data_IF_793329517943
#
_entry.id   IF_793329517943
#
_cell.length_a   1.000
_cell.length_b   1.000
_cell.length_c   1.000
_cell.angle_alpha   90.00
_cell.angle_beta   90.00
_cell.angle_gamma   90.00
#
_symmetry.space_group_name_H-M   'P 1'
#
loop_
_entity.id
_entity.type
_entity.pdbx_description
1 polymer ?
#
# COMPACT_ATOMS: atom_id res chain seq x y z
N UNK A 1 -5.18 2.92 -31.86
CA UNK A 1 -4.35 2.06 -31.19
C UNK A 1 -4.29 0.80 -29.91
N UNK A 2 -5.16 1.92 -28.90
CA UNK A 2 -5.28 1.54 -27.56
C UNK A 2 -6.56 0.03 -27.15
N UNK A 3 -7.64 0.43 -27.87
CA UNK A 3 -8.97 -0.58 -28.32
C UNK A 3 -8.00 -1.85 -28.51
N UNK A 4 -7.81 -1.59 -30.26
CA UNK A 4 -6.73 -2.52 -30.30
C UNK A 4 -5.81 -3.87 -28.95
N UNK A 5 -4.80 -3.02 -28.65
CA UNK A 5 -4.22 -3.53 -27.63
C UNK A 5 -5.14 -4.57 -26.69
N UNK A 6 -5.61 -3.61 -26.00
CA UNK A 6 -6.87 -3.79 -24.91
C UNK A 6 -7.62 -5.10 -25.50
N UNK A 7 -7.90 -4.79 -26.50
CA UNK A 7 -8.63 -6.74 -27.02
C UNK A 7 -7.25 -7.55 -27.25
N UNK A 8 -6.06 -7.17 -27.82
CA UNK A 8 -5.33 -8.13 -27.41
C UNK A 8 -4.78 -8.97 -26.16
N UNK A 9 -4.47 -7.88 -25.55
CA UNK A 9 -3.84 -8.19 -24.09
C UNK A 9 -3.96 -9.32 -23.26
N UNK A 10 -5.94 -9.55 -22.84
CA UNK A 10 -6.07 -10.92 -22.68
C UNK A 10 -6.03 -11.96 -23.04
N UNK A 11 -5.67 -12.41 -24.49
CA UNK A 11 -5.36 -13.06 -25.18
C UNK A 11 -3.89 -13.69 -25.03
N UNK A 12 -2.88 -12.42 -24.82
CA UNK A 12 -1.43 -12.62 -24.50
C UNK A 12 -0.96 -13.31 -23.80
N UNK A 13 -1.49 -12.53 -22.34
CA UNK A 13 -1.79 -13.23 -21.16
C UNK A 13 -1.90 -14.83 -21.14
N UNK A 14 -3.09 -15.09 -21.82
CA UNK A 14 -4.07 -16.43 -21.82
C UNK A 14 -2.81 -17.37 -21.91
N UNK A 15 -2.47 -17.03 -23.34
CA UNK A 15 -1.18 -17.91 -24.18
C UNK A 15 0.36 -17.77 -23.35
N UNK A 16 0.76 -16.84 -22.48
CA UNK A 16 1.84 -17.38 -21.84
C UNK A 16 1.59 -18.04 -20.69
N UNK A 17 0.23 -17.88 -20.06
CA UNK A 17 -0.10 -18.93 -18.54
C UNK A 17 -0.07 -20.00 -19.20
N UNK A 18 -0.65 -20.06 -20.34
CA UNK A 18 -0.90 -22.08 -20.58
C UNK A 18 0.67 -22.29 -21.28
N UNK A 19 1.51 -21.37 -21.69
CA UNK A 19 2.96 -22.05 -22.17
C UNK A 19 3.48 -22.21 -20.75
N UNK A 20 3.62 -21.43 -19.78
CA UNK A 20 4.16 -21.92 -18.58
C UNK A 20 3.43 -22.90 -17.82
N UNK A 21 2.10 -23.65 -17.83
CA UNK A 21 1.56 -24.73 -17.44
C UNK A 21 2.09 -25.76 -18.42
N UNK A 22 2.03 -25.40 -19.35
CA UNK A 22 2.81 -26.21 -20.22
C UNK A 22 4.07 -26.71 -19.86
N UNK A 23 5.23 -25.76 -19.55
CA UNK A 23 6.34 -26.31 -19.34
C UNK A 23 6.58 -26.83 -17.75
N UNK A 24 5.62 -26.34 -16.74
CA UNK A 24 5.60 -27.10 -15.53
C UNK A 24 5.05 -28.43 -15.65
N UNK A 25 3.92 -29.16 -17.07
CA UNK A 25 3.87 -30.38 -17.06
C UNK A 25 4.81 -30.94 -17.83
N UNK A 26 5.54 -30.39 -18.74
CA UNK A 26 6.93 -31.57 -19.06
C UNK A 26 8.05 -31.32 -18.31
N UNK A 27 8.45 -30.10 -17.37
CA UNK A 27 9.83 -30.27 -16.64
C UNK A 27 9.51 -31.62 -15.45
N UNK A 28 8.26 -31.67 -15.38
CA UNK A 28 7.82 -32.79 -14.15
C UNK A 28 8.28 -33.96 -14.88
N UNK A 29 8.30 -34.62 -16.05
CA UNK A 29 8.70 -35.96 -16.07
C UNK A 29 9.85 -35.84 -16.94
N UNK A 30 10.86 -34.61 -16.68
CA UNK A 30 11.99 -34.90 -16.56
C UNK A 30 12.67 -35.29 -15.29
N UNK A 31 13.71 -36.57 -15.64
CA UNK A 31 14.99 -36.63 -14.24
C UNK A 31 15.18 -35.46 -13.72
N UNK A 32 15.16 -35.89 -12.36
CA UNK A 32 14.97 -34.79 -10.67
C UNK A 32 16.61 -34.66 -10.89
N UNK A 33 17.57 -35.15 -11.03
CA UNK A 33 18.91 -35.02 -11.23
C UNK A 33 19.24 -33.40 -12.15
N UNK A 34 18.94 -33.88 -13.51
CA UNK A 34 18.86 -33.00 -14.40
C UNK A 34 18.45 -31.43 -13.89
N UNK A 35 16.66 -31.74 -14.03
CA UNK A 35 16.14 -30.41 -13.39
C UNK A 35 16.88 -29.71 -12.33
N UNK A 36 17.45 -30.44 -11.51
CA UNK A 36 18.11 -29.74 -9.97
C UNK A 36 19.75 -29.53 -10.24
N UNK A 37 20.16 -29.95 -11.42
CA UNK A 37 21.56 -29.26 -11.86
C UNK A 37 20.81 -28.04 -12.68
N UNK A 38 20.78 -28.06 -13.46
CA UNK A 38 20.40 -26.80 -13.83
C UNK A 38 19.51 -25.48 -12.78
N UNK A 39 19.15 -25.99 -12.23
CA UNK A 39 18.23 -24.72 -10.87
C UNK A 39 19.24 -24.29 -9.73
N UNK A 40 20.26 -25.44 -9.72
CA UNK A 40 21.66 -24.75 -9.15
C UNK A 40 22.36 -24.21 -9.22
N UNK A 41 22.93 -23.99 -10.84
CA UNK A 41 23.50 -22.85 -11.31
C UNK A 41 22.79 -21.37 -11.09
N UNK A 42 21.44 -21.44 -11.40
CA UNK A 42 20.99 -19.49 -10.31
C UNK A 42 21.28 -19.85 -9.46
N UNK A 43 21.44 -20.74 -8.04
CA UNK A 43 21.80 -20.21 -6.57
C UNK A 43 22.97 -19.96 -6.35
N UNK A 44 23.49 -18.78 -5.51
CA UNK A 44 24.33 -18.42 -4.77
C UNK A 44 25.46 -19.27 -4.32
N UNK A 45 25.17 -20.08 -4.01
CA UNK A 45 25.86 -21.26 -3.12
C UNK A 45 25.71 -22.56 -4.05
N UNK A 46 25.58 -22.69 -4.98
CA UNK A 46 25.47 -23.76 -6.42
C UNK A 46 24.73 -25.06 -5.68
N UNK A 47 23.86 -24.84 -4.69
CA UNK A 47 22.66 -25.59 -4.50
C UNK A 47 21.57 -25.48 -4.29
N UNK A 48 20.59 -25.92 -4.44
CA UNK A 48 18.90 -25.76 -4.15
C UNK A 48 18.07 -26.64 -3.38
N UNK A 49 18.88 -26.73 -2.15
CA UNK A 49 18.53 -27.63 -1.22
C UNK A 49 16.55 -27.84 -0.65
N UNK A 50 16.15 -26.37 -1.38
CA UNK A 50 14.55 -26.26 -1.16
C UNK A 50 13.82 -26.73 -2.41
N UNK A 51 14.71 -27.42 -3.27
CA UNK A 51 13.68 -28.15 -4.77
C UNK A 51 14.08 -29.47 -4.76
N UNK A 52 12.82 -30.34 -4.29
CA UNK A 52 12.86 -31.82 -4.04
C UNK A 52 12.14 -32.67 -5.03
N UNK A 53 12.79 -33.62 -5.07
CA UNK A 53 11.90 -34.36 -5.88
C UNK A 53 10.78 -34.89 -6.11
N UNK A 54 10.01 -34.69 -4.35
CA UNK A 54 8.49 -34.24 -4.25
C UNK A 54 7.91 -32.66 -4.85
N UNK A 55 9.10 -31.69 -5.12
CA UNK A 55 8.52 -30.42 -5.19
C UNK A 55 7.93 -30.60 -6.97
N UNK A 56 9.10 -31.37 -7.23
CA UNK A 56 9.14 -31.86 -9.13
C UNK A 56 7.96 -32.49 -9.23
N UNK A 57 7.11 -33.62 -8.43
CA UNK A 57 6.51 -34.07 -9.20
C UNK A 57 4.88 -33.19 -8.60
N UNK A 58 4.74 -32.27 -7.79
CA UNK A 58 3.84 -31.13 -7.42
C UNK A 58 3.57 -30.21 -8.58
N UNK A 59 4.67 -30.29 -9.27
CA UNK A 59 4.73 -28.72 -10.35
C UNK A 59 3.68 -29.42 -11.37
N UNK A 60 3.76 -30.55 -11.66
CA UNK A 60 2.89 -31.34 -12.53
C UNK A 60 1.53 -31.00 -12.66
N UNK A 61 1.01 -31.11 -11.08
CA UNK A 61 -0.81 -30.84 -10.93
C UNK A 61 -0.87 -29.55 -10.76
N UNK A 62 0.29 -28.46 -10.49
CA UNK A 62 0.18 -27.19 -10.50
C UNK A 62 0.11 -26.37 -12.00
N UNK A 63 0.89 -27.45 -13.09
CA UNK A 63 0.61 -26.92 -14.35
C UNK A 63 -0.85 -27.53 -15.01
N UNK A 64 -0.86 -28.76 -14.75
CA UNK A 64 -2.52 -28.90 -15.00
C UNK A 64 -3.91 -28.05 -14.59
N UNK A 65 -3.45 -27.31 -13.10
CA UNK A 65 -4.53 -26.86 -12.58
C UNK A 65 -4.18 -25.10 -13.44
N UNK A 66 -3.11 -25.19 -13.99
CA UNK A 66 -2.88 -23.47 -14.65
C UNK A 66 -3.95 -24.09 -15.94
N UNK A 67 -3.75 -24.91 -16.44
CA UNK A 67 -4.44 -25.38 -18.24
C UNK A 67 -5.80 -25.32 -17.62
N UNK A 68 -6.36 -26.10 -16.72
CA UNK A 68 -7.60 -25.73 -16.72
C UNK A 68 -8.52 -24.74 -16.61
N UNK A 69 -7.82 -23.58 -15.62
CA UNK A 69 -7.98 -22.29 -15.09
C UNK A 69 -8.06 -21.64 -16.50
N UNK A 70 -6.92 -21.71 -17.12
CA UNK A 70 -6.80 -20.56 -18.53
C UNK A 70 -8.17 -21.51 -19.63
N UNK A 71 -8.21 -22.81 -19.58
CA UNK A 71 -9.48 -23.23 -20.46
C UNK A 71 -11.04 -22.88 -19.72
N UNK A 72 -11.01 -22.28 -18.51
CA UNK A 72 -12.40 -21.80 -17.87
C UNK A 72 -12.56 -20.14 -18.37
N UNK A 73 -11.21 -19.75 -17.87
CA UNK A 73 -11.15 -18.49 -18.53
C UNK A 73 -11.27 -17.93 -20.00
N UNK A 74 -11.20 -18.95 -20.79
CA UNK A 74 -11.28 -18.83 -22.28
C UNK A 74 -12.98 -18.68 -22.82
N UNK A 75 -13.37 -19.35 -21.96
CA UNK A 75 -15.39 -19.44 -21.79
C UNK A 75 -15.47 -17.86 -21.72
N UNK A 76 -14.44 -16.87 -21.04
CA UNK A 76 -15.46 -15.49 -20.65
C UNK A 76 -14.32 -14.49 -21.13
N UNK A 77 -13.66 -15.27 -21.99
CA UNK A 77 -12.64 -14.49 -23.07
C UNK A 77 -13.31 -12.69 -23.00
N UNK A 78 -14.44 -12.58 -23.66
CA UNK A 78 -14.94 -11.83 -24.84
C UNK A 78 -15.68 -10.99 -23.69
N UNK A 79 -16.19 -11.51 -22.83
CA UNK A 79 -16.75 -10.29 -21.62
C UNK A 79 -15.58 -9.47 -21.30
N UNK A 80 -14.72 -10.77 -20.86
CA UNK A 80 -13.27 -9.63 -20.28
C UNK A 80 -12.36 -9.09 -21.17
N UNK A 81 -12.68 -9.28 -22.60
CA UNK A 81 -12.05 -8.05 -23.03
C UNK A 81 -12.95 -7.01 -23.44
N UNK A 82 -13.92 -6.82 -23.53
CA UNK A 82 -14.78 -5.75 -23.77
C UNK A 82 -15.00 -4.93 -22.17
N UNK A 83 -14.79 -5.59 -20.84
CA UNK A 83 -14.54 -5.04 -19.67
C UNK A 83 -13.16 -4.58 -19.53
N UNK A 84 -12.06 -5.17 -20.31
CA UNK A 84 -11.03 -4.50 -20.11
C UNK A 84 -11.09 -3.43 -21.00
N UNK A 85 -11.28 -3.30 -21.98
CA UNK A 85 -11.18 -2.41 -22.77
C UNK A 85 -11.50 -0.91 -23.00
N UNK A 86 -12.93 -1.64 -22.27
CA UNK A 86 -14.03 -0.26 -21.66
C UNK A 86 -13.34 0.50 -20.57
N UNK A 87 -12.39 -0.07 -19.43
CA UNK A 87 -11.60 -0.03 -18.08
C UNK A 87 -10.18 1.01 -18.80
N UNK A 88 -9.98 0.55 -19.68
CA UNK A 88 -8.10 0.95 -20.36
C UNK A 88 -8.99 2.40 -21.20
N UNK A 89 -9.84 2.31 -22.11
CA UNK A 89 -10.64 3.44 -23.08
C UNK A 89 -10.77 4.75 -21.74
N UNK A 90 -11.01 4.37 -20.71
CA UNK A 90 -11.19 5.14 -19.76
C UNK A 90 -9.84 6.03 -19.22
N UNK A 91 -8.77 5.41 -19.36
CA UNK A 91 -7.67 6.14 -18.69
C UNK A 91 -6.96 7.14 -19.36
N UNK A 92 -7.14 7.58 -20.31
CA UNK A 92 -7.09 9.33 -20.78
C UNK A 92 -7.82 10.12 -20.03
N UNK A 93 -9.23 10.45 -19.56
CA UNK A 93 -9.86 10.73 -19.32
C UNK A 93 -9.53 10.80 -17.79
N UNK A 94 -8.91 9.86 -17.39
CA UNK A 94 -8.27 10.00 -15.94
C UNK A 94 -7.49 11.37 -15.93
N UNK A 95 -6.83 10.65 -16.80
CA UNK A 95 -5.36 11.88 -16.56
C UNK A 95 -5.72 13.12 -17.67
N UNK A 96 -6.40 13.27 -18.23
CA UNK A 96 -6.52 14.67 -18.39
C UNK A 96 -7.24 15.48 -17.31
N UNK A 97 -8.41 14.77 -16.48
CA UNK A 97 -9.06 15.16 -15.56
C UNK A 97 -8.24 15.94 -14.58
N UNK A 98 -7.44 14.96 -13.97
CA UNK A 98 -6.07 14.73 -13.20
C UNK A 98 -5.61 16.06 -13.48
N UNK A 99 -4.80 16.09 -14.49
CA UNK A 99 -4.11 17.32 -15.43
C UNK A 99 -5.02 18.35 -15.77
N UNK A 100 -5.82 18.64 -16.04
CA UNK A 100 -6.79 19.78 -15.74
C UNK A 100 -6.90 20.34 -14.78
N UNK A 101 -6.85 19.48 -13.83
CA UNK A 101 -7.40 20.43 -12.10
C UNK A 101 -6.51 20.81 -11.78
N UNK A 102 -4.71 20.22 -11.48
CA UNK A 102 -3.91 20.58 -11.08
C UNK A 102 -3.30 21.59 -11.66
N UNK A 103 -3.71 21.59 -12.99
CA UNK A 103 -3.23 23.14 -13.82
C UNK A 103 -4.21 24.25 -13.41
N UNK A 104 -5.39 23.72 -13.19
CA UNK A 104 -6.72 24.82 -12.70
C UNK A 104 -6.11 25.07 -11.40
N UNK A 105 -5.68 24.19 -10.06
CA UNK A 105 -4.93 24.86 -8.67
C UNK A 105 -4.01 25.39 -9.53
N UNK A 106 -2.75 24.96 -9.66
CA UNK A 106 -1.69 25.90 -9.94
C UNK A 106 -1.94 27.43 -9.93
N UNK A 107 -2.84 27.54 -11.82
CA UNK A 107 -3.26 28.88 -12.17
C UNK A 107 -3.71 29.42 -10.65
N UNK A 108 -4.50 29.17 -10.29
CA UNK A 108 -5.52 30.06 -9.20
C UNK A 108 -4.41 30.11 -8.09
N UNK A 109 -3.68 29.57 -7.89
CA UNK A 109 -2.80 29.45 -6.25
C UNK A 109 -1.95 30.15 -6.07
N UNK A 110 -2.15 31.10 -4.96
CA UNK A 110 -0.74 32.51 -4.27
C UNK A 110 0.52 31.51 -4.88
N UNK A 111 1.50 32.74 -5.89
CA UNK A 111 2.65 31.71 -5.61
C UNK A 111 3.43 32.01 -4.15
N UNK A 112 2.65 32.80 -3.37
CA UNK A 112 3.60 32.02 -1.93
C UNK A 112 3.47 31.19 -1.50
N UNK A 113 2.03 30.44 -1.75
CA UNK A 113 1.47 28.85 -1.28
C UNK A 113 2.20 28.04 -2.29
N UNK A 114 2.67 27.92 -3.10
CA UNK A 114 3.27 27.64 -4.39
C UNK A 114 4.83 27.49 -3.81
N UNK A 115 5.32 28.15 -3.76
CA UNK A 115 6.95 28.31 -2.95
C UNK A 115 7.27 27.93 -1.63
N UNK A 116 6.06 27.87 -0.74
CA UNK A 116 6.07 27.36 0.52
C UNK A 116 6.15 25.80 0.43
N UNK A 117 5.09 25.18 -0.85
CA UNK A 117 5.13 24.15 -0.74
C UNK A 117 6.40 23.45 -1.15
N UNK A 118 6.84 23.76 -2.34
CA UNK A 118 8.16 23.57 -2.99
C UNK A 118 9.33 23.90 -2.09
N UNK A 119 9.31 24.58 -1.29
CA UNK A 119 10.55 25.03 0.20
C UNK A 119 10.17 23.94 0.90
N UNK A 120 8.96 23.33 0.93
CA UNK A 120 8.80 21.82 1.80
C UNK A 120 9.56 20.64 1.29
N UNK A 121 9.13 20.39 0.22
CA UNK A 121 9.67 19.61 -0.83
C UNK A 121 11.33 19.40 -0.47
N UNK A 122 11.85 20.62 -1.34
CA UNK A 122 13.14 20.78 -1.19
C UNK A 122 13.55 20.54 0.62
N UNK A 123 13.36 20.61 1.41
CA UNK A 123 13.91 20.64 2.44
C UNK A 123 13.73 18.87 2.86
N UNK A 124 12.26 18.44 2.71
CA UNK A 124 11.95 17.38 2.95
C UNK A 124 13.07 16.47 2.43
N UNK A 125 13.46 16.67 0.98
CA UNK A 125 14.73 16.03 0.17
C UNK A 125 15.59 16.09 0.73
N UNK A 126 16.41 16.97 1.38
CA UNK A 126 17.60 17.09 1.62
C UNK A 126 17.87 17.00 2.86
N UNK A 127 16.68 16.85 3.93
CA UNK A 127 16.95 15.99 5.13
C UNK A 127 16.92 14.62 4.67
N UNK A 128 16.22 13.71 3.83
CA UNK A 128 16.11 12.40 4.06
C UNK A 128 17.04 11.83 3.12
N UNK A 129 17.79 12.70 2.30
CA UNK A 129 19.43 12.25 1.28
C UNK A 129 20.11 12.32 2.42
N UNK A 130 20.48 13.38 3.33
CA UNK A 130 21.57 13.28 4.42
C UNK A 130 21.49 12.11 4.99
N UNK A 131 19.97 11.80 6.07
CA UNK A 131 19.62 10.35 6.41
C UNK A 131 19.96 9.29 6.03
N UNK A 132 20.14 9.06 4.06
CA UNK A 132 20.14 8.16 3.42
C UNK A 132 21.28 7.51 3.68
N UNK A 133 22.77 7.79 4.20
CA UNK A 133 24.20 7.43 4.42
C UNK A 133 24.50 6.96 5.86
N UNK A 134 23.29 7.01 6.30
CA UNK A 134 23.88 6.45 7.89
C UNK A 134 23.97 4.96 7.72
N UNK A 135 24.97 4.21 8.96
CA UNK A 135 25.06 2.72 8.62
C UNK A 135 23.83 2.13 8.75
N UNK A 136 23.95 0.87 8.53
CA UNK A 136 23.31 -0.01 8.07
C UNK A 136 22.48 -0.26 9.42
N UNK A 137 21.23 -0.69 9.55
CA UNK A 137 20.52 -0.95 11.00
C UNK A 137 19.94 -2.67 10.54
N UNK A 138 20.40 -3.52 11.66
CA UNK A 138 19.94 -4.65 11.29
C UNK A 138 18.72 -5.60 11.05
N UNK A 139 17.40 -4.38 10.88
CA UNK A 139 16.54 -4.90 10.28
C UNK A 139 16.65 -4.48 8.45
N UNK A 140 17.03 -3.57 8.28
CA UNK A 140 17.38 -3.61 6.79
C UNK A 140 18.36 -4.62 5.97
N UNK A 141 19.75 -4.47 6.66
CA UNK A 141 20.30 -5.45 6.43
C UNK A 141 19.85 -7.13 6.13
N UNK A 142 18.62 -7.26 6.92
CA UNK A 142 17.99 -8.77 7.19
C UNK A 142 17.55 -8.86 6.04
N UNK A 143 16.62 -7.55 5.43
CA UNK A 143 15.71 -7.34 4.32
C UNK A 143 16.65 -7.93 3.31
N UNK A 144 17.66 -7.18 2.97
CA UNK A 144 18.75 -7.03 1.93
C UNK A 144 19.22 -8.22 1.59
N UNK A 145 20.17 -9.52 3.11
CA UNK A 145 20.77 -10.21 3.17
C UNK A 145 19.75 -11.67 2.61
N UNK A 146 18.93 -11.72 3.39
CA UNK A 146 17.80 -12.97 3.57
C UNK A 146 16.94 -13.08 2.23
N UNK A 147 16.44 -11.95 1.79
CA UNK A 147 15.82 -11.46 0.67
C UNK A 147 15.63 -11.09 -0.31
N UNK A 148 16.28 -9.85 -0.48
CA UNK A 148 16.19 -8.70 -1.61
C UNK A 148 17.62 -8.94 -2.68
N UNK A 149 18.79 -10.08 -1.95
CA UNK A 149 19.83 -9.89 -3.08
C UNK A 149 19.74 -11.30 -3.38
N UNK A 150 18.82 -12.47 -2.68
CA UNK A 150 18.56 -13.75 -3.47
C UNK A 150 17.94 -13.57 -4.76
N UNK A 151 17.61 -14.94 -5.73
CA UNK A 151 17.11 -15.05 -6.74
C UNK A 151 15.68 -14.69 -6.62
N UNK A 152 14.96 -13.98 -6.76
CA UNK A 152 13.66 -13.46 -6.95
C UNK A 152 12.42 -14.15 -6.29
N UNK A 153 12.36 -15.60 -6.84
CA UNK A 153 11.66 -16.66 -6.60
C UNK A 153 11.60 -16.96 -5.23
N UNK A 154 13.00 -17.07 -4.70
CA UNK A 154 13.26 -17.39 -3.05
C UNK A 154 12.67 -16.19 -2.54
N UNK A 155 13.10 -14.98 -2.76
CA UNK A 155 12.97 -13.65 -2.17
C UNK A 155 11.73 -13.29 -1.68
N UNK A 156 10.85 -14.06 -2.85
CA UNK A 156 9.49 -13.80 -3.02
C UNK A 156 8.42 -14.91 -2.29
N UNK A 157 9.25 -16.18 -1.78
CA UNK A 157 8.29 -17.39 -1.65
C UNK A 157 8.84 -17.73 0.26
N UNK A 158 9.93 -16.94 0.33
CA UNK A 158 10.21 -16.93 2.09
C UNK A 158 9.15 -15.70 2.79
N UNK A 159 8.37 -16.54 3.43
CA UNK A 159 8.08 -15.73 4.65
C UNK A 159 8.42 -16.27 5.96
N UNK A 160 9.77 -16.81 6.64
CA UNK A 160 10.06 -17.62 7.20
C UNK A 160 10.15 -16.68 8.91
N UNK A 161 10.33 -15.08 8.45
CA UNK A 161 10.59 -14.44 9.05
C UNK A 161 9.00 -13.27 9.05
N UNK A 162 8.31 -12.66 9.80
CA UNK A 162 6.98 -11.62 9.55
C UNK A 162 8.02 -10.33 8.80
N UNK A 163 9.27 -10.49 8.92
CA UNK A 163 9.85 -9.08 8.60
C UNK A 163 10.18 -8.64 6.76
N UNK A 164 9.61 -10.02 6.36
CA UNK A 164 9.90 -9.74 4.48
C UNK A 164 8.80 -9.25 3.94
N UNK A 165 8.62 -7.69 3.20
CA UNK A 165 7.80 -6.92 2.61
C UNK A 165 7.82 -7.13 1.20
N UNK A 166 7.19 -8.31 0.48
CA UNK A 166 7.08 -9.01 -0.49
C UNK A 166 7.31 -7.44 -1.67
N UNK A 167 6.21 -6.95 -2.04
CA UNK A 167 6.50 -5.65 -2.98
C UNK A 167 7.74 -4.86 -3.05
N UNK A 168 8.10 -4.74 -1.33
CA UNK A 168 9.10 -3.80 -1.32
C UNK A 168 10.87 -4.31 -1.39
N UNK A 169 10.44 -5.99 -0.93
CA UNK A 169 11.61 -6.64 -1.16
C UNK A 169 12.06 -6.53 -3.05
N UNK A 170 11.02 -6.93 -3.46
CA UNK A 170 11.10 -6.92 -4.87
C UNK A 170 11.52 -5.50 -5.64
N UNK A 171 11.31 -4.66 -4.80
CA UNK A 171 11.94 -3.19 -5.70
C UNK A 171 13.37 -2.89 -5.25
N UNK A 172 13.70 -3.52 -3.84
CA UNK A 172 14.98 -3.33 -3.59
C UNK A 172 16.01 -4.50 -4.51
N UNK A 173 15.46 -5.20 -4.88
CA UNK A 173 15.65 -6.26 -5.65
C UNK A 173 16.02 -5.51 -6.89
N UNK A 174 15.47 -5.21 -7.61
CA UNK A 174 15.25 -3.92 -8.94
C UNK A 174 16.96 -2.88 -8.64
N UNK A 175 16.48 -2.75 -7.61
CA UNK A 175 17.29 -1.48 -7.29
C UNK A 175 18.84 -2.00 -7.19
N UNK A 176 19.02 -3.01 -6.71
CA UNK A 176 20.15 -3.93 -6.24
C UNK A 176 20.65 -4.03 -7.97
N UNK A 177 20.06 -4.93 -8.42
CA UNK A 177 20.70 -5.33 -10.06
C UNK A 177 21.07 -4.42 -10.85
N UNK A 178 20.36 -3.23 -10.54
CA UNK A 178 21.06 -2.16 -11.35
C UNK A 178 22.28 -0.99 -10.79
N UNK A 179 22.05 -1.03 -9.71
CA UNK A 179 22.99 0.02 -8.79
C UNK A 179 23.94 -0.72 -7.95
N UNK A 180 24.04 -2.00 -7.50
CA UNK A 180 24.88 -3.13 -7.08
C UNK A 180 24.22 -2.82 -5.03
N UNK A 181 25.14 -3.23 -4.30
CA UNK A 181 24.72 -3.17 -3.03
C UNK A 181 24.58 -2.03 -2.40
N UNK A 182 25.15 -0.82 -2.62
CA UNK A 182 25.59 0.50 -2.43
C UNK A 182 24.14 0.62 -1.37
N UNK A 183 24.17 1.54 -0.16
CA UNK A 183 23.45 1.45 0.92
C UNK A 183 22.24 2.13 0.53
N UNK A 184 22.53 3.63 -0.45
CA UNK A 184 21.38 4.37 -1.12
C UNK A 184 20.72 3.21 -1.97
N UNK A 185 21.45 2.63 -2.73
CA UNK A 185 20.20 1.83 -3.49
C UNK A 185 19.40 0.56 -3.12
N UNK A 186 19.66 0.07 -2.09
CA UNK A 186 18.94 -0.49 -1.24
C UNK A 186 17.97 -0.13 -0.14
N UNK A 187 18.04 1.60 -0.23
CA UNK A 187 17.17 2.10 0.91
C UNK A 187 16.50 2.95 -0.16
N UNK A 188 16.86 3.07 -1.84
CA UNK A 188 15.86 4.10 -2.57
C UNK A 188 14.48 3.66 -3.08
N UNK A 189 13.78 2.48 -3.21
CA UNK A 189 12.58 2.14 -2.81
C UNK A 189 11.84 2.78 -1.74
N UNK A 190 12.41 3.10 -0.62
CA UNK A 190 11.87 3.41 1.00
C UNK A 190 12.26 5.05 0.67
N UNK A 191 12.68 5.68 0.10
CA UNK A 191 12.99 6.88 0.06
C UNK A 191 11.87 7.28 -0.97
N UNK A 192 11.99 6.80 -2.54
CA UNK A 192 11.02 7.21 -3.24
C UNK A 192 9.72 7.59 -2.20
N UNK A 193 8.93 6.20 -2.11
CA UNK A 193 7.41 6.30 -1.17
C UNK A 193 7.61 7.31 0.35
N UNK A 194 9.12 7.34 0.58
CA UNK A 194 8.95 8.41 1.78
C UNK A 194 8.58 9.86 1.17
N UNK A 195 9.46 10.30 0.13
CA UNK A 195 9.38 11.51 -0.38
C UNK A 195 7.69 11.50 -0.77
N UNK A 196 7.27 10.58 -1.60
CA UNK A 196 6.02 10.85 -2.46
C UNK A 196 5.05 10.54 -1.15
N UNK A 197 5.01 10.34 0.04
CA UNK A 197 3.91 10.80 1.12
C UNK A 197 3.67 11.97 1.25
N UNK A 198 4.42 12.51 1.27
CA UNK A 198 4.45 14.25 1.30
C UNK A 198 2.88 14.89 0.29
N UNK A 199 3.48 14.92 -0.68
CA UNK A 199 2.87 15.60 -1.50
C UNK A 199 0.96 14.23 -1.79
N UNK A 200 1.06 13.25 -1.25
CA UNK A 200 0.21 12.42 -1.70
C UNK A 200 -0.55 13.06 -0.44
N UNK A 201 0.14 13.10 1.00
CA UNK A 201 -0.62 13.98 1.95
C UNK A 201 -1.14 15.41 2.23
N UNK A 202 -0.84 16.17 0.99
CA UNK A 202 -1.09 17.24 0.62
C UNK A 202 -1.94 17.43 -0.33
N UNK A 203 -2.51 16.13 -1.21
CA UNK A 203 -3.79 15.83 -2.22
C UNK A 203 -4.70 15.28 -1.43
N UNK A 204 -4.64 15.10 -0.04
CA UNK A 204 -5.70 14.00 0.34
C UNK A 204 -6.02 15.21 1.40
N UNK A 205 -5.32 16.34 1.51
CA UNK A 205 -5.56 17.15 3.09
C UNK A 205 -6.71 17.97 1.72
N UNK A 206 -6.29 18.60 0.92
CA UNK A 206 -6.62 19.36 -0.01
C UNK A 206 -8.19 19.24 -0.41
N UNK A 207 -8.07 17.40 -0.56
CA UNK A 207 -9.31 17.13 -1.27
C UNK A 207 -10.47 16.92 -0.31
N UNK A 208 -9.87 16.61 1.38
CA UNK A 208 -11.07 16.50 1.76
C UNK A 208 -11.57 17.91 2.88
N UNK A 209 -10.52 18.78 2.55
CA UNK A 209 -10.94 20.34 3.56
C UNK A 209 -10.09 21.15 2.32
N UNK A 210 -8.93 22.01 3.19
CA UNK A 210 -8.76 23.45 1.89
C UNK A 210 -7.15 23.34 2.19
N UNK A 211 -6.79 24.13 1.05
CA UNK A 211 -5.59 24.46 0.85
C UNK A 211 -4.61 24.52 1.99
N UNK A 212 -4.92 25.27 3.24
CA UNK A 212 -3.88 25.86 4.62
C UNK A 212 -3.85 24.49 5.06
N UNK A 213 -5.13 23.94 5.04
CA UNK A 213 -4.77 22.17 6.00
C UNK A 213 -3.76 21.57 5.44
N UNK A 214 -3.61 21.56 3.66
CA UNK A 214 -3.24 20.86 3.29
C UNK A 214 -1.47 21.10 3.06
N UNK A 215 -1.28 22.44 3.09
CA UNK A 215 0.44 22.96 3.74
C UNK A 215 0.49 22.73 4.90
N UNK A 216 0.12 22.81 6.14
CA UNK A 216 0.49 22.54 7.08
C UNK A 216 0.46 21.09 7.58
N UNK A 217 -0.32 19.91 7.09
CA UNK A 217 -0.21 18.91 6.69
C UNK A 217 0.88 18.31 6.16
N UNK A 218 1.61 18.92 5.09
CA UNK A 218 2.53 18.08 4.37
C UNK A 218 4.28 19.01 4.89
N UNK A 219 3.91 20.32 5.77
CA UNK A 219 4.87 20.57 6.66
C UNK A 219 5.16 19.36 7.62
N UNK A 220 4.25 18.79 9.03
CA UNK A 220 4.59 18.66 9.50
C UNK A 220 4.66 17.10 9.18
N UNK A 221 4.21 16.56 8.06
CA UNK A 221 4.75 15.25 7.52
C UNK A 221 6.42 15.04 6.85
N UNK A 222 6.85 16.65 6.23
CA UNK A 222 7.98 16.11 5.65
C UNK A 222 9.01 16.61 6.88
N UNK A 223 9.04 17.57 8.18
CA UNK A 223 9.37 17.15 9.46
C UNK A 223 9.56 16.10 10.45
N UNK A 224 8.75 15.32 10.37
CA UNK A 224 8.52 14.09 10.80
C UNK A 224 8.94 12.91 11.30
N UNK A 225 10.26 13.03 11.92
CA UNK A 225 11.32 12.16 12.38
C UNK A 225 11.18 10.67 12.42
N UNK A 226 10.26 9.75 12.41
CA UNK A 226 9.60 9.01 12.21
C UNK A 226 9.44 8.67 10.69
N UNK A 227 8.80 9.57 10.30
CA UNK A 227 8.52 9.56 8.67
C UNK A 227 9.75 9.42 7.85
N UNK A 228 10.51 10.54 8.22
CA UNK A 228 12.24 11.01 7.77
C UNK A 228 13.08 9.26 8.20
N UNK A 229 12.98 8.96 9.05
CA UNK A 229 13.75 7.39 9.41
C UNK A 229 13.38 5.91 8.82
N UNK A 230 12.26 6.06 8.11
CA UNK A 230 11.58 5.02 7.64
C UNK A 230 12.01 5.03 6.41
N UNK A 231 11.78 6.41 5.63
CA UNK A 231 12.27 6.90 4.58
C UNK A 231 13.46 6.60 4.18
N UNK A 232 14.47 6.58 5.62
CA UNK A 232 15.88 5.78 5.12
C UNK A 232 16.46 4.64 5.19
N UNK A 233 15.19 4.01 5.84
CA UNK A 233 15.53 2.84 5.92
C UNK A 233 15.01 1.61 5.26
N UNK A 234 15.87 0.67 4.81
CA UNK A 234 14.94 -0.33 3.80
C UNK A 234 13.76 -1.06 4.02
N UNK A 235 12.83 -0.61 4.36
CA UNK A 235 11.64 -1.57 5.30
C UNK A 235 10.39 -1.05 4.18
N UNK A 236 9.75 -1.97 4.10
CA UNK A 236 8.39 -1.23 3.51
C UNK A 236 7.44 -0.40 4.28
N UNK A 237 7.38 0.53 4.91
CA UNK A 237 6.67 0.56 5.77
C UNK A 237 6.26 2.00 4.93
N UNK A 238 6.96 2.67 4.38
CA UNK A 238 6.97 4.16 3.75
C UNK A 238 5.65 3.61 2.23
N UNK A 239 5.85 2.60 1.56
CA UNK A 239 5.22 1.73 0.53
C UNK A 239 4.06 1.81 0.82
N UNK A 240 3.72 1.12 2.05
CA UNK A 240 2.21 0.75 3.04
C UNK A 240 1.63 2.33 3.51
N UNK A 241 2.10 3.01 3.70
CA UNK A 241 1.78 4.65 3.90
C UNK A 241 0.81 5.32 3.11
N UNK A 242 2.57 5.04 1.72
CA UNK A 242 1.87 5.62 0.48
C UNK A 242 0.56 5.29 0.47
N UNK A 243 0.67 4.21 -0.54
CA UNK A 243 -0.60 3.22 -0.47
C UNK A 243 -1.92 3.70 0.09
N UNK A 244 -1.67 3.40 1.25
CA UNK A 244 -2.99 3.95 2.34
C UNK A 244 -3.37 5.08 1.68
N UNK A 245 -2.58 5.87 1.91
CA UNK A 245 -3.24 7.91 1.68
C UNK A 245 -3.51 7.83 -0.07
N UNK A 246 -2.77 6.89 -0.83
CA UNK A 246 -3.28 7.03 -2.28
C UNK A 246 -4.26 6.51 -2.83
N UNK A 247 -4.68 5.37 -2.10
CA UNK A 247 -6.23 4.76 -2.07
C UNK A 247 -7.27 5.63 -1.44
N UNK A 248 -6.56 6.49 -0.32
CA UNK A 248 -8.06 7.53 0.54
C UNK A 248 -7.89 8.62 -0.79
N UNK A 249 -7.16 8.91 -1.51
CA UNK A 249 -7.44 10.31 -2.41
C UNK A 249 -8.23 9.52 -3.89
N UNK A 250 -8.07 8.48 -3.85
CA UNK A 250 -8.39 7.75 -5.00
C UNK A 250 -10.14 7.33 -4.68
N UNK A 251 -10.24 6.86 -3.61
CA UNK A 251 -11.85 6.63 -2.72
C UNK A 251 -12.63 8.28 -2.91
N UNK A 252 -11.91 8.94 -2.60
CA UNK A 252 -12.52 10.78 -2.47
C UNK A 252 -12.76 10.80 -3.79
N UNK A 253 -11.93 10.66 -5.05
CA UNK A 253 -12.04 11.12 -6.62
C UNK A 253 -13.34 9.94 -7.11
N UNK A 254 -13.91 8.58 -6.53
CA UNK A 254 -14.47 7.56 -7.05
C UNK A 254 -15.61 8.02 -6.71
N UNK A 255 -16.09 8.59 -5.63
CA UNK A 255 -17.19 9.16 -4.93
C UNK A 255 -18.15 10.15 -5.52
N UNK A 256 -17.44 10.80 -6.68
CA UNK A 256 -18.33 11.76 -7.56
C UNK A 256 -17.62 11.48 -9.25
N UNK A 257 -16.99 11.37 -9.11
CA UNK A 257 -16.20 10.87 -10.64
C UNK A 257 -16.37 9.40 -11.53
N UNK A 258 -17.53 9.42 -12.42
CA UNK A 258 -17.89 8.14 -13.18
C UNK A 258 -15.90 7.58 -13.82
N UNK A 259 -15.31 6.74 -13.25
CA UNK A 259 -14.20 6.46 -13.96
C UNK A 259 -14.03 5.05 -13.76
N UNK A 260 -14.03 4.05 -14.66
CA UNK A 260 -13.87 2.55 -14.45
C UNK A 260 -11.90 2.44 -14.19
N UNK A 261 -11.33 3.41 -14.82
CA UNK A 261 -9.88 3.32 -14.82
C UNK A 261 -8.87 3.26 -13.57
N UNK A 262 -10.04 4.44 -13.14
CA UNK A 262 -9.77 5.17 -11.60
C UNK A 262 -10.27 4.05 -10.53
N UNK A 263 -11.22 3.00 -10.58
CA UNK A 263 -11.11 1.79 -9.84
C UNK A 263 -10.60 0.94 -10.10
N UNK A 264 -9.74 0.30 -11.43
CA UNK A 264 -9.01 -0.74 -11.31
C UNK A 264 -7.59 -0.06 -11.00
N UNK A 265 -7.12 1.18 -10.83
CA UNK A 265 -6.33 1.91 -10.16
C UNK A 265 -6.47 1.64 -8.51
N UNK A 266 -7.36 1.60 -8.12
CA UNK A 266 -7.93 1.57 -6.50
C UNK A 266 -7.74 0.12 -6.17
N UNK A 267 -8.12 -0.75 -6.93
CA UNK A 267 -7.40 -2.24 -6.73
C UNK A 267 -6.23 -2.55 -6.77
N UNK A 268 -5.27 -1.89 -7.78
CA UNK A 268 -4.04 -2.38 -8.37
C UNK A 268 -3.21 -1.96 -7.03
N UNK A 269 -2.95 -0.48 -6.59
CA UNK A 269 -2.43 0.12 -5.24
C UNK A 269 -3.09 -0.77 -4.03
N UNK A 270 -4.01 -1.16 -4.26
CA UNK A 270 -4.47 -1.83 -2.74
C UNK A 270 -3.62 -3.44 -3.32
N UNK A 271 -4.13 -4.11 -4.28
CA UNK A 271 -2.88 -5.01 -4.11
C UNK A 271 -1.41 -4.95 -3.88
N UNK A 272 -0.89 -4.13 -4.67
CA UNK A 272 0.45 -3.78 -4.53
C UNK A 272 0.43 -3.42 -2.60
N UNK A 273 0.00 -2.52 -1.95
CA UNK A 273 -0.34 -2.55 -0.65
C UNK A 273 -0.17 -3.82 0.12
N UNK A 274 -1.32 -5.07 -0.17
CA UNK A 274 -1.49 -6.26 0.29
C UNK A 274 -0.10 -7.07 0.25
N UNK A 275 0.09 -7.12 -1.22
CA UNK A 275 1.71 -7.69 -0.84
C UNK A 275 2.40 -6.53 -0.72
N UNK A 276 2.99 -5.70 -0.38
CA UNK A 276 3.82 -5.53 0.56
C UNK A 276 3.81 -5.95 2.17
N UNK A 277 2.59 -6.29 2.70
CA UNK A 277 2.53 -6.81 3.99
C UNK A 277 0.95 -7.14 4.17
N UNK A 278 0.51 -7.65 5.03
CA UNK A 278 -0.87 -7.85 5.17
C UNK A 278 -1.54 -6.82 5.72
N UNK A 279 -0.67 -6.03 6.80
CA UNK A 279 -0.91 -5.17 7.28
C UNK A 279 -1.69 -3.93 7.12
N UNK A 280 -1.55 -3.67 5.23
CA UNK A 280 -2.71 -3.07 4.72
C UNK A 280 -4.01 -3.28 5.02
N UNK A 281 -4.68 -4.46 5.50
CA UNK A 281 -5.69 -4.54 5.56
C UNK A 281 -6.29 -3.53 6.78
N UNK A 282 -5.74 -3.02 7.48
CA UNK A 282 -6.13 -1.97 8.48
C UNK A 282 -6.22 -0.57 7.76
N UNK A 283 -5.61 -0.17 7.19
CA UNK A 283 -5.70 1.37 6.25
C UNK A 283 -6.83 0.67 5.27
N UNK A 284 -6.91 -0.30 4.32
CA UNK A 284 -7.58 -0.88 3.62
C UNK A 284 -9.34 -0.45 4.01
N UNK A 285 -9.51 -1.27 5.07
CA UNK A 285 -10.70 -1.59 5.22
C UNK A 285 -11.11 -0.24 6.34
N UNK A 286 -10.50 1.02 6.42
CA UNK A 286 -10.60 2.04 6.72
C UNK A 286 -11.46 3.08 5.80
N UNK A 287 -10.84 2.85 4.38
CA UNK A 287 -11.55 3.40 3.20
C UNK A 287 -12.23 2.54 2.41
N UNK A 288 -12.65 1.26 2.77
CA UNK A 288 -13.57 0.24 2.24
C UNK A 288 -15.08 0.88 3.18
N UNK A 289 -14.84 1.09 4.51
CA UNK A 289 -15.79 1.83 5.60
C UNK A 289 -16.38 3.10 5.51
N UNK A 290 -15.25 4.19 4.87
CA UNK A 290 -15.76 5.29 4.56
C UNK A 290 -16.00 5.36 3.35
N UNK A 291 -15.78 4.83 2.35
CA UNK A 291 -16.68 4.25 0.70
C UNK A 291 -18.21 3.89 1.20
N UNK A 292 -18.14 2.85 2.09
CA UNK A 292 -19.45 2.57 2.61
C UNK A 292 -20.30 3.55 3.01
N UNK A 293 -20.00 4.05 4.07
CA UNK A 293 -20.89 5.12 4.43
C UNK A 293 -20.82 6.27 3.62
N UNK A 294 -19.71 6.76 2.64
CA UNK A 294 -20.25 7.62 1.49
C UNK A 294 -21.56 7.11 0.95
N UNK A 295 -21.45 5.84 0.23
CA UNK A 295 -22.57 5.66 -0.76
C UNK A 295 -23.81 5.45 0.34
N UNK A 296 -23.77 4.87 1.25
CA UNK A 296 -24.51 4.93 2.22
C UNK A 296 -25.87 6.11 2.40
N UNK A 297 -25.01 6.94 2.81
CA UNK A 297 -25.77 8.71 3.46
C UNK A 297 -25.65 9.14 2.33
N UNK A 298 -25.87 9.31 1.20
CA UNK A 298 -25.39 9.77 -0.06
C UNK A 298 -24.71 10.74 -0.27
N UNK A 299 -23.35 11.10 0.49
CA UNK A 299 -22.08 11.91 0.21
C UNK A 299 -21.49 11.62 -1.30
N UNK A 300 -22.36 11.33 -2.12
CA UNK A 300 -21.96 11.38 -3.53
C UNK A 300 -23.28 11.87 -4.71
N UNK A 301 -22.58 12.23 -5.80
CA UNK A 301 -23.20 12.16 -7.14
C UNK A 301 -23.65 11.69 -7.70
N UNK A 302 -23.18 10.13 -7.90
CA UNK A 302 -23.35 9.40 -8.60
C UNK A 302 -24.45 8.06 -8.07
N UNK A 303 -25.01 6.87 -8.95
CA UNK A 303 -25.66 6.22 -8.27
C UNK A 303 -25.47 5.22 -6.97
N UNK A 304 -25.74 4.63 -6.19
CA UNK A 304 -25.60 4.15 -5.56
C UNK A 304 -25.27 2.54 -6.04
N UNK A 305 -25.88 1.99 -7.03
CA UNK A 305 -26.05 0.69 -7.95
C UNK A 305 -24.83 0.81 -8.41
N UNK A 306 -23.78 1.98 -9.71
CA UNK A 306 -22.22 2.04 -10.02
C UNK A 306 -21.44 1.89 -8.77
N UNK A 307 -21.78 2.75 -8.14
CA UNK A 307 -21.00 2.45 -7.17
C UNK A 307 -20.06 1.47 -6.31
N UNK A 308 -21.52 0.53 -5.69
CA UNK A 308 -21.74 -0.37 -4.91
C UNK A 308 -20.45 -1.66 -5.92
N UNK A 309 -21.82 -1.78 -7.15
CA UNK A 309 -20.95 -2.39 -8.34
C UNK A 309 -19.57 -2.79 -8.50
N UNK A 310 -18.74 -1.26 -8.87
CA UNK A 310 -17.55 -1.46 -8.98
C UNK A 310 -16.64 -1.24 -7.80
N UNK A 311 -17.41 -0.96 -6.28
CA UNK A 311 -16.49 -1.46 -5.01
C UNK A 311 -16.28 -2.71 -5.04
N UNK A 312 -17.81 -3.74 -5.21
CA UNK A 312 -17.52 -5.41 -5.61
C UNK A 312 -16.44 -5.96 -6.40
N UNK A 313 -16.68 -5.79 -7.28
CA UNK A 313 -15.47 -5.79 -8.14
C UNK A 313 -14.08 -5.42 -8.15
N UNK A 314 -13.81 -3.71 -7.61
CA UNK A 314 -12.67 -3.96 -7.23
C UNK A 314 -12.00 -5.19 -5.76
N UNK A 315 -12.70 -5.01 -4.99
CA UNK A 315 -12.65 -5.75 -3.97
C UNK A 315 -12.37 -7.71 -4.05
N UNK A 316 -13.54 -7.88 -5.23
CA UNK A 316 -12.91 -9.46 -5.48
C UNK A 316 -11.53 -9.48 -6.15
N UNK A 317 -11.20 -8.24 -7.28
CA UNK A 317 -10.03 -8.37 -7.94
C UNK A 317 -8.84 -8.54 -6.71
N UNK A 318 -9.16 -7.25 -5.83
CA UNK A 318 -7.92 -7.29 -5.26
C UNK A 318 -8.05 -8.78 -4.28
N UNK A 319 -9.05 -8.90 -3.80
CA UNK A 319 -8.74 -10.36 -3.13
C UNK A 319 -8.09 -11.86 -3.89
N UNK A 320 -8.54 -11.96 -5.21
CA UNK A 320 -8.19 -13.19 -6.15
C UNK A 320 -6.69 -12.44 -6.46
N UNK A 321 -6.29 -11.56 -6.69
CA UNK A 321 -5.21 -11.33 -7.13
C UNK A 321 -4.00 -11.21 -6.20
N UNK A 322 -4.06 -10.54 -4.71
CA UNK A 322 -3.59 -11.03 -4.14
C UNK A 322 -2.87 -12.08 -3.35
N UNK A 323 -4.29 -13.09 -2.97
CA UNK A 323 -4.19 -14.38 -3.05
C UNK A 323 -3.24 -15.15 -3.79
N UNK A 324 -3.35 -14.74 -5.49
CA UNK A 324 -2.75 -15.51 -6.48
C UNK A 324 -0.84 -14.69 -6.11
N UNK A 325 -0.96 -13.54 -5.59
CA UNK A 325 0.82 -13.10 -5.41
C UNK A 325 1.28 -14.06 -4.55
N UNK A 326 0.23 -14.22 -3.12
CA UNK A 326 0.52 -14.88 -1.92
C UNK A 326 0.84 -15.97 -2.28
N UNK A 327 0.50 -17.02 -3.14
CA UNK A 327 0.24 -18.08 -3.69
C UNK A 327 1.53 -18.83 -3.19
N UNK A 328 2.75 -18.42 -3.62
CA UNK A 328 4.56 -19.20 -3.69
C UNK A 328 4.84 -19.24 -2.06
N UNK A 329 4.23 -18.06 -1.29
CA UNK A 329 4.53 -18.00 0.07
C UNK A 329 3.91 -19.05 1.04
N UNK A 330 2.52 -19.14 0.23
CA UNK A 330 1.60 -20.74 1.39
C UNK A 330 2.26 -21.61 0.60
N UNK A 331 2.35 -22.05 -0.71
CA UNK A 331 3.56 -23.20 -1.07
C UNK A 331 4.57 -23.30 -0.39
N UNK A 332 5.53 -22.37 0.20
CA UNK A 332 6.82 -22.81 0.71
C UNK A 332 6.82 -22.55 2.22
N UNK A 333 6.15 -21.80 2.29
CA UNK A 333 6.21 -21.80 3.89
C UNK A 333 4.72 -23.20 4.43
N UNK A 334 4.46 -24.12 3.58
CA UNK A 334 3.85 -24.93 3.97
C UNK A 334 5.17 -26.17 3.65
N UNK A 335 6.37 -25.78 3.45
CA UNK A 335 7.58 -26.69 2.98
C UNK A 335 8.59 -26.14 4.24
N UNK A 336 8.19 -25.02 5.42
CA UNK A 336 9.53 -25.00 6.21
C UNK A 336 8.72 -24.75 7.41
N UNK A 337 7.49 -25.16 7.30
CA UNK A 337 6.58 -25.41 8.71
C UNK A 337 6.71 -26.05 10.05
N UNK A 338 7.76 -26.06 11.02
CA UNK A 338 8.02 -26.65 11.51
C UNK A 338 8.37 -26.20 13.01
N UNK A 339 8.78 -24.52 12.89
CA UNK A 339 9.49 -23.86 14.11
C UNK A 339 8.68 -23.00 14.36
N UNK A 340 8.15 -21.36 13.52
CA UNK A 340 8.50 -19.99 13.94
C UNK A 340 7.16 -19.16 13.44
N UNK A 341 6.35 -19.11 15.14
CA UNK A 341 5.52 -18.29 15.47
C UNK A 341 3.79 -18.75 14.94
N UNK A 342 3.19 -18.81 16.53
CA UNK A 342 1.85 -19.07 16.25
C UNK A 342 2.33 -17.20 16.37
N UNK A 343 0.82 -16.92 15.58
CA UNK A 343 0.00 -15.36 15.70
C UNK A 343 -0.75 -16.27 16.96
N UNK A 344 0.26 -15.60 18.52
CA UNK A 344 -0.91 -16.15 19.39
C UNK A 344 -1.65 -14.56 19.40
N UNK A 345 -2.95 -15.03 19.07
CA UNK A 345 -4.40 -14.33 19.44
C UNK A 345 -4.28 -14.14 20.94
N UNK A 346 -3.85 -13.06 21.65
CA UNK A 346 -4.39 -13.25 23.25
C UNK A 346 -5.85 -13.12 23.65
N UNK A 347 -5.44 -13.83 25.16
CA UNK A 347 -6.60 -14.01 25.58
C UNK A 347 -7.22 -12.41 26.01
N UNK A 348 -8.54 -12.24 26.50
CA UNK A 348 -9.27 -11.02 26.57
C UNK A 348 -8.00 -10.08 27.99
N UNK A 349 -8.21 -10.65 28.76
CA UNK A 349 -7.23 -10.32 30.46
C UNK A 349 -5.74 -9.74 29.70
N UNK A 350 -5.08 -10.59 28.79
CA UNK A 350 -4.08 -10.18 28.09
C UNK A 350 -3.80 -9.05 27.36
N UNK A 351 -4.83 -9.17 26.39
CA UNK A 351 -5.41 -7.86 25.71
C UNK A 351 -5.84 -6.67 26.11
N UNK A 352 -6.20 -6.89 27.49
CA UNK A 352 -6.79 -5.54 27.87
C UNK A 352 -5.39 -5.06 28.70
N UNK A 353 -4.63 -5.90 29.15
CA UNK A 353 -3.64 -5.14 29.89
C UNK A 353 -2.13 -5.15 29.17
N UNK A 354 -2.47 -5.60 28.06
CA UNK A 354 -0.82 -4.88 27.26
C UNK A 354 -1.63 -4.00 26.20
N UNK A 355 -2.51 -3.58 26.32
CA UNK A 355 -3.35 -2.40 24.96
C UNK A 355 -3.15 -1.18 25.44
N UNK A 356 -3.29 -0.78 27.08
CA UNK A 356 -2.61 0.63 27.40
C UNK A 356 -1.68 1.42 27.24
N UNK A 357 -0.45 0.09 27.37
CA UNK A 357 0.96 0.03 26.99
C UNK A 357 1.41 0.75 25.44
N UNK A 358 0.92 -0.20 24.92
CA UNK A 358 0.72 -0.65 23.37
C UNK A 358 0.25 0.49 22.72
N UNK A 359 -0.88 1.59 23.22
CA UNK A 359 -1.32 3.01 22.72
C UNK A 359 -0.16 3.89 23.38
N UNK A 360 0.50 3.72 24.53
CA UNK A 360 1.80 5.14 24.52
C UNK A 360 2.27 4.72 23.70
N UNK A 361 3.37 3.20 23.68
CA UNK A 361 4.06 3.06 22.60
C UNK A 361 3.79 3.82 21.16
N UNK A 362 2.72 3.75 20.75
CA UNK A 362 2.40 4.36 19.46
C UNK A 362 2.35 5.83 19.20
N UNK A 363 1.91 6.32 20.86
CA UNK A 363 1.78 8.19 20.72
C UNK A 363 3.58 8.50 20.50
N UNK A 364 4.25 7.54 21.91
CA UNK A 364 5.58 8.23 21.95
C UNK A 364 6.22 7.85 20.72
N UNK A 365 5.73 6.92 19.96
CA UNK A 365 6.61 6.82 18.76
C UNK A 365 5.86 7.70 17.36
N UNK A 366 4.67 8.05 17.33
CA UNK A 366 4.26 9.30 16.34
C UNK A 366 4.81 10.97 17.10
N UNK A 367 4.87 10.94 18.15
CA UNK A 367 5.03 12.04 18.59
C UNK A 367 6.81 12.30 19.70
N UNK A 368 7.40 11.16 18.76
CA UNK A 368 9.50 11.22 18.83
C UNK A 368 9.50 12.65 18.10
N UNK A 369 10.62 13.29 18.81
CA UNK A 369 11.16 14.53 18.73
C UNK A 369 10.14 16.12 18.33
N UNK A 370 9.12 15.64 18.96
CA UNK A 370 8.11 16.63 18.52
C UNK A 370 7.96 17.38 20.14
N UNK A 371 8.30 18.65 20.13
CA UNK A 371 7.89 19.33 21.54
C UNK A 371 6.61 19.35 21.86
N UNK A 372 6.30 19.18 23.63
CA UNK A 372 5.09 19.15 23.79
C UNK A 372 3.93 19.73 23.62
N UNK A 373 4.63 21.13 23.73
CA UNK A 373 3.03 22.15 22.89
C UNK A 373 2.88 21.89 21.69
N UNK A 374 3.51 21.28 20.53
CA UNK A 374 2.97 20.82 19.58
C UNK A 374 1.94 19.58 19.36
N UNK A 375 2.30 18.65 20.46
CA UNK A 375 1.68 17.30 20.83
C UNK A 375 0.15 18.00 21.21
N UNK A 376 0.07 18.79 21.94
CA UNK A 376 -1.09 19.17 23.00
C UNK A 376 -1.75 19.81 21.16
N UNK A 377 -1.21 20.46 20.85
CA UNK A 377 -1.93 21.61 20.02
C UNK A 377 -2.79 20.19 18.90
N UNK A 378 -1.76 19.65 18.13
CA UNK A 378 -2.12 18.63 17.25
C UNK A 378 -3.65 17.57 18.31
N UNK A 379 -3.59 17.66 19.43
CA UNK A 379 -4.27 16.98 20.08
C UNK A 379 -5.80 17.58 19.85
N UNK A 380 -5.73 19.07 20.31
CA UNK A 380 -6.70 19.70 20.53
C UNK A 380 -6.96 19.93 19.16
N UNK A 381 -6.43 19.93 18.03
CA UNK A 381 -6.77 20.23 16.44
C UNK A 381 -7.55 18.85 16.40
N UNK A 382 -7.00 17.65 16.34
CA UNK A 382 -7.91 16.15 16.18
C UNK A 382 -9.48 16.39 16.83
N UNK A 383 -9.52 16.82 17.64
CA UNK A 383 -10.81 16.88 18.47
C UNK A 383 -11.50 17.83 18.07
N UNK A 384 -10.95 19.27 17.71
CA UNK A 384 -11.81 20.44 17.01
C UNK A 384 -12.36 19.51 15.90
N UNK A 385 -11.44 19.74 15.10
CA UNK A 385 -11.89 18.83 13.79
C UNK A 385 -13.39 17.64 13.76
N UNK A 386 -13.00 16.74 15.02
CA UNK A 386 -13.90 15.63 15.22
C UNK A 386 -15.60 16.77 15.63
N UNK A 387 -15.28 17.55 16.27
CA UNK A 387 -16.81 18.59 16.84
C UNK A 387 -17.24 19.45 15.98
N UNK A 388 -16.34 20.17 15.33
CA UNK A 388 -16.67 20.93 14.25
C UNK A 388 -16.34 20.17 12.85
N UNK A 389 -16.46 19.33 12.26
CA UNK A 389 -16.91 18.53 11.65
C UNK A 389 -17.57 18.99 10.07
N UNK A 390 -18.48 19.23 10.43
CA UNK A 390 -19.92 19.80 9.64
C UNK A 390 -19.29 21.56 9.34
N UNK A 391 -18.13 22.13 10.03
CA UNK A 391 -18.39 23.49 10.01
C UNK A 391 -16.92 23.66 9.09
N UNK A 392 -16.23 22.52 9.06
CA UNK A 392 -15.09 22.39 8.48
C UNK A 392 -14.68 21.49 7.40
N UNK A 393 -15.76 20.83 7.17
CA UNK A 393 -15.41 20.12 5.61
C UNK A 393 -17.23 20.09 5.16
N UNK A 394 -17.46 19.95 3.99
CA UNK A 394 -18.40 19.41 3.29
C UNK A 394 -18.74 18.27 3.15
N UNK A 395 -18.39 17.47 3.79
CA UNK A 395 -18.64 16.01 3.80
C UNK A 395 -18.88 15.47 4.73
N UNK A 396 -20.02 14.83 4.67
CA UNK A 396 -21.00 14.44 5.94
C UNK A 396 -20.17 13.26 6.83
N UNK A 397 -19.57 12.12 6.33
CA UNK A 397 -18.72 11.22 7.16
C UNK A 397 -17.34 11.29 7.01
N UNK A 398 -16.68 11.73 8.41
CA UNK A 398 -15.20 12.20 8.57
C UNK A 398 -14.90 10.55 8.66
N UNK A 399 -13.99 10.66 7.60
CA UNK A 399 -12.94 9.58 7.63
C UNK A 399 -12.35 8.78 9.08
N UNK A 400 -12.35 9.59 9.71
CA UNK A 400 -11.24 9.22 11.19
C UNK A 400 -13.08 8.12 12.25
N UNK A 401 -14.33 8.35 11.59
CA UNK A 401 -14.63 7.47 12.45
C UNK A 401 -15.01 6.42 11.19
N UNK A 402 -14.57 6.20 10.33
CA UNK A 402 -14.95 4.97 9.75
C UNK A 402 -13.12 4.04 10.50
N UNK A 403 -11.97 5.14 10.67
CA UNK A 403 -10.93 4.71 11.12
C UNK A 403 -11.30 3.85 12.51
N UNK A 404 -11.91 4.79 13.14
CA UNK A 404 -12.41 4.15 14.67
C UNK A 404 -13.25 2.83 14.76
N UNK A 405 -14.21 2.87 13.81
CA UNK A 405 -14.93 1.82 13.44
C UNK A 405 -14.82 0.34 12.89
N UNK A 406 -13.69 0.61 12.28
CA UNK A 406 -12.70 -0.29 11.20
C UNK A 406 -11.75 -1.25 12.00
N UNK A 407 -11.02 -0.46 12.96
CA UNK A 407 -9.72 -0.69 13.99
C UNK A 407 -10.09 -1.22 14.87
N UNK A 408 -11.31 -0.66 15.66
CA UNK A 408 -11.45 -1.57 16.96
C UNK A 408 -12.50 -2.64 16.51
N UNK A 409 -13.31 -2.96 15.43
CA UNK A 409 -13.70 -4.37 15.11
C UNK A 409 -12.70 -4.83 14.53
N UNK A 410 -11.84 -4.62 14.17
CA UNK A 410 -10.33 -5.56 13.56
C UNK A 410 -9.37 -6.16 14.52
N UNK A 411 -9.07 -4.78 16.25
CA UNK A 411 -8.62 -5.76 17.06
C UNK A 411 -9.44 -6.41 17.71
N UNK A 412 -10.60 -6.05 17.91
CA UNK A 412 -11.87 -6.92 18.95
C UNK A 412 -11.73 -8.61 18.46
N UNK A 413 -11.92 -8.93 17.16
CA UNK A 413 -11.90 -9.99 16.22
C UNK A 413 -10.51 -10.62 16.49
N UNK A 414 -8.84 -9.91 15.97
CA UNK A 414 -7.97 -10.70 15.98
C UNK A 414 -7.23 -10.74 17.58
N UNK A 415 -7.79 -10.11 18.54
CA UNK A 415 -6.97 -9.58 19.63
C UNK A 415 -5.31 -9.80 19.56
N UNK A 416 -5.22 -9.32 18.73
CA UNK A 416 -3.76 -9.61 18.42
C UNK A 416 -3.23 -7.41 18.12
N UNK A 417 -1.74 -7.04 18.64
CA UNK A 417 -1.81 -5.82 18.69
C UNK A 417 -0.72 -5.87 18.14
N UNK A 418 -0.86 -4.64 16.73
CA UNK A 418 0.38 -4.63 16.05
C UNK A 418 1.73 -3.93 16.92
N UNK A 419 2.90 -4.18 16.33
CA UNK A 419 4.10 -3.42 17.00
C UNK A 419 3.78 -1.73 16.37
N UNK A 420 4.66 -0.62 17.12
CA UNK A 420 4.16 0.74 17.13
C UNK A 420 4.37 0.91 15.72
N UNK A 421 5.38 0.32 15.12
CA UNK A 421 6.00 0.93 13.39
C UNK A 421 4.81 0.29 12.42
N UNK A 422 3.71 -0.47 13.18
CA UNK A 422 3.01 -0.95 12.30
C UNK A 422 1.39 -0.54 11.91
N UNK A 423 1.42 0.79 12.91
CA UNK A 423 0.68 1.96 13.13
C UNK A 423 0.60 3.39 11.46
N UNK A 424 1.92 3.03 11.68
CA UNK A 424 2.47 4.63 10.85
C UNK A 424 1.50 5.06 9.20
N UNK A 425 0.93 4.08 8.91
CA UNK A 425 -0.39 4.33 7.80
C UNK A 425 -1.14 5.43 8.11
N UNK A 426 -1.61 5.38 9.90
CA UNK A 426 -2.61 6.03 9.90
C UNK A 426 -2.24 7.56 10.46
N UNK A 427 -0.55 7.91 10.47
CA UNK A 427 -0.56 9.29 11.08
C UNK A 427 -0.64 10.73 10.31
N UNK A 428 -0.07 10.09 8.73
CA UNK A 428 -0.35 10.97 7.97
C UNK A 428 -2.27 11.50 8.15
N UNK A 429 -2.90 10.84 8.23
CA UNK A 429 -4.37 11.20 8.05
C UNK A 429 -4.59 11.95 9.14
N UNK A 430 -3.77 11.08 10.35
CA UNK A 430 -3.93 11.41 12.07
C UNK A 430 -3.58 13.25 11.33
N UNK A 431 -2.63 13.37 11.43
CA UNK A 431 -1.93 15.08 10.98
C UNK A 431 -3.15 16.10 9.98
N UNK A 432 -3.44 14.99 9.00
CA UNK A 432 -4.59 15.73 8.14
C UNK A 432 -5.47 16.30 8.92
N UNK A 433 -6.76 15.56 9.48
CA UNK A 433 -7.25 15.92 10.80
C UNK A 433 -6.83 16.72 11.73
N UNK A 434 -5.75 16.76 12.73
CA UNK A 434 -5.44 17.33 13.25
C UNK A 434 -4.69 18.95 13.00
N UNK A 435 -4.49 19.17 11.82
CA UNK A 435 -4.20 20.48 10.67
C UNK A 435 -5.74 21.32 10.37
N UNK A 436 -6.56 20.12 10.18
CA UNK A 436 -8.63 20.91 9.77
C UNK A 436 -8.34 21.60 10.96
N UNK A 437 -8.51 20.95 12.49
CA UNK A 437 -8.92 21.89 13.59
C UNK A 437 -8.10 22.70 13.71
N UNK A 438 -6.62 23.17 13.90
CA UNK A 438 -5.84 24.00 14.00
C UNK A 438 -6.27 25.03 13.15
N UNK A 439 -6.07 24.79 11.72
CA UNK A 439 -6.54 25.68 10.96
C UNK A 439 -7.91 26.78 11.19
N UNK A 440 -9.01 25.65 11.60
CA UNK A 440 -10.39 26.48 11.98
C UNK A 440 -10.28 27.37 13.20
N UNK A 441 -9.32 26.64 14.12
CA UNK A 441 -9.07 27.57 15.59
C UNK A 441 -8.26 28.70 15.06
N UNK A 442 -7.68 28.58 14.43
CA UNK A 442 -7.14 29.85 13.87
C UNK A 442 -7.60 30.96 12.89
N UNK A 443 -8.64 30.36 12.51
CA UNK A 443 -9.57 31.11 11.34
C UNK A 443 -10.92 32.19 12.28
N UNK A 444 -10.52 31.10 13.87
CA UNK A 444 -11.58 32.12 14.40
C UNK A 444 -10.88 33.09 15.34
N UNK A 445 -9.70 32.85 15.24
CA UNK A 445 -8.81 34.10 15.94
C UNK A 445 -8.58 35.32 14.89
N UNK A 446 -7.91 34.89 14.03
CA UNK A 446 -7.30 35.99 12.99
C UNK A 446 -8.98 36.26 11.71
N UNK A 447 -9.66 35.91 11.89
CA UNK A 447 -10.68 36.63 11.32
C UNK A 447 -12.22 37.00 11.93
N UNK A 448 -11.82 37.24 13.02
CA UNK A 448 -12.64 38.09 14.15
C UNK A 448 -11.78 39.65 13.50
#
# INVERSE_FOLDING_TARGET
>A
MINKFAKTLPIIILIIIIIIGLALVIISYLPFELVKTEIDIFTQDGTSDFFTAGLLLKSRFVGIAIIIICWIFSTIIKESQQLFSSTISSCPSFFKEIGHNFRKIIKKENKTHLYTFVIIMAIAIAIRLYFLLQPIRYIEASTFIYYAQKPLFIGLSDYSYPNNHLFHTFLVHIAYLFFGSSLWAVRLPALIFGILIIPMTYIVARMFYNKYVALLSAGIVASSSILIEYSSNATGYTTIIFFSIAITALAKYLINNKNSFAWLLFAILSILGFYTKPIMLYSFGIVIIWLLASIIFRDTKLTHIYLFKNLIISLIITFISTFILYLPVLLGSLIKQTTINKNIKLSWSDFITVFPSSMHQIWSQWNRDIPIVISILLIIGFFTSLIFHKKITNYKIPIILAAFTWLTFLLLIQRAILPEHGWLFLLPLFIVVSSAGIIFLLGLVFLR
#
